data_IF_686838248936
#
_entry.id   IF_686838248936
#
_cell.length_a   1.000
_cell.length_b   1.000
_cell.length_c   1.000
_cell.angle_alpha   90.00
_cell.angle_beta   90.00
_cell.angle_gamma   90.00
#
_symmetry.space_group_name_H-M   'P 1'
#
loop_
_entity.id
_entity.type
_entity.pdbx_description
1 polymer ?
#
# COMPACT_ATOMS: atom_id res chain seq x y z
N UNK A 1 -14.10 15.82 -64.23
CA UNK A 1 -12.97 15.12 -63.46
C UNK A 1 -11.89 15.91 -63.23
N UNK A 2 -12.25 16.57 -61.64
CA UNK A 2 -10.69 16.83 -61.41
C UNK A 2 -10.41 18.09 -60.31
N UNK A 3 -11.50 17.38 -59.32
CA UNK A 3 -11.18 18.33 -57.79
C UNK A 3 -11.62 17.19 -56.30
N UNK A 4 -11.80 15.78 -56.76
CA UNK A 4 -11.47 14.80 -55.85
C UNK A 4 -10.37 13.67 -55.90
N UNK A 5 -9.44 13.86 -56.57
CA UNK A 5 -8.27 13.18 -56.26
C UNK A 5 -7.13 13.82 -55.49
N UNK A 6 -7.18 15.19 -55.16
CA UNK A 6 -5.61 15.63 -54.96
C UNK A 6 -5.96 15.35 -53.14
N UNK A 7 -6.91 15.22 -52.51
CA UNK A 7 -7.17 15.73 -51.06
C UNK A 7 -6.71 14.15 -50.40
N UNK A 8 -6.10 12.98 -51.29
CA UNK A 8 -5.45 11.54 -50.63
C UNK A 8 -4.27 11.55 -50.96
N UNK A 9 -3.32 12.51 -51.23
CA UNK A 9 -2.28 12.88 -51.89
C UNK A 9 -1.40 13.75 -50.54
N UNK A 10 -2.40 14.73 -50.20
CA UNK A 10 -1.59 15.41 -49.10
C UNK A 10 -1.45 14.75 -47.56
N UNK A 11 -2.53 13.51 -47.48
CA UNK A 11 -2.87 12.99 -46.33
C UNK A 11 -1.64 11.75 -46.10
N UNK A 12 -1.13 11.61 -47.20
CA UNK A 12 -0.09 10.46 -46.92
C UNK A 12 1.75 10.89 -46.93
N UNK A 13 1.78 12.31 -47.10
CA UNK A 13 2.94 12.78 -47.05
C UNK A 13 3.06 13.78 -45.83
N UNK A 14 2.04 14.36 -45.15
CA UNK A 14 2.32 14.44 -43.73
C UNK A 14 2.33 13.70 -42.75
N UNK A 15 1.68 12.68 -42.78
CA UNK A 15 1.82 11.56 -41.90
C UNK A 15 3.00 10.98 -41.87
N UNK A 16 3.81 11.12 -42.65
CA UNK A 16 5.21 10.64 -42.99
C UNK A 16 6.30 10.51 -42.10
N UNK A 17 6.27 12.37 -42.47
CA UNK A 17 7.48 13.12 -41.89
C UNK A 17 7.17 13.45 -40.36
N UNK A 18 6.48 12.97 -39.41
CA UNK A 18 6.76 12.87 -37.74
C UNK A 18 6.60 11.52 -37.28
N UNK A 19 7.16 10.50 -38.20
CA UNK A 19 7.00 9.16 -37.58
C UNK A 19 8.53 8.07 -37.60
N UNK A 20 9.53 8.72 -38.22
CA UNK A 20 10.55 7.79 -38.05
C UNK A 20 11.76 9.01 -37.40
N UNK A 21 11.44 8.87 -36.06
CA UNK A 21 12.89 8.44 -35.23
C UNK A 21 13.29 7.62 -35.89
N UNK A 22 14.38 7.66 -36.18
CA UNK A 22 15.11 6.38 -36.71
C UNK A 22 15.08 5.13 -35.78
N UNK A 23 13.80 4.10 -36.32
CA UNK A 23 13.85 2.92 -35.24
C UNK A 23 15.43 2.38 -35.25
N UNK A 24 15.76 2.71 -34.25
CA UNK A 24 17.04 2.33 -33.70
C UNK A 24 16.36 0.67 -33.29
N UNK A 25 15.80 -0.51 -34.48
CA UNK A 25 15.97 -1.50 -34.34
C UNK A 25 16.80 -2.18 -33.88
N UNK A 26 17.36 -1.44 -32.49
CA UNK A 26 17.96 -2.66 -31.71
C UNK A 26 17.34 -3.65 -31.32
N UNK A 27 17.41 -4.85 -31.87
CA UNK A 27 17.06 -5.90 -31.56
C UNK A 27 17.02 -6.09 -30.56
N UNK A 28 16.12 -6.08 -29.66
CA UNK A 28 15.65 -6.60 -28.31
C UNK A 28 15.66 -7.80 -27.78
N UNK A 29 17.28 -8.48 -28.04
CA UNK A 29 17.16 -9.75 -27.69
C UNK A 29 16.34 -10.12 -25.88
N UNK A 30 15.69 -10.88 -26.31
CA UNK A 30 14.78 -11.67 -25.21
C UNK A 30 16.13 -12.00 -24.21
N UNK A 31 15.87 -11.93 -22.66
CA UNK A 31 16.53 -12.69 -21.53
C UNK A 31 17.78 -11.95 -21.80
N UNK A 32 17.65 -10.44 -21.89
CA UNK A 32 19.06 -9.13 -21.70
C UNK A 32 18.60 -8.27 -21.31
N UNK A 33 20.09 -6.88 -21.04
CA UNK A 33 19.53 -6.15 -20.82
C UNK A 33 20.09 -4.70 -21.39
N UNK A 34 19.50 -4.39 -22.43
CA UNK A 34 19.76 -2.96 -23.00
C UNK A 34 19.96 -1.54 -21.98
N UNK A 35 21.39 -1.02 -22.82
CA UNK A 35 20.98 0.44 -22.20
C UNK A 35 21.62 1.11 -23.66
N UNK A 36 20.05 1.85 -24.12
CA UNK A 36 20.22 2.13 -25.24
C UNK A 36 21.10 3.50 -25.99
N UNK A 37 21.69 4.60 -24.20
CA UNK A 37 23.16 5.45 -24.79
C UNK A 37 23.90 4.58 -25.21
N UNK A 38 24.44 3.78 -24.21
CA UNK A 38 25.43 3.02 -25.25
C UNK A 38 25.40 2.42 -26.17
N UNK A 39 23.75 2.02 -26.45
CA UNK A 39 23.41 1.00 -27.57
C UNK A 39 24.58 -0.17 -27.11
N UNK A 40 24.39 -0.94 -25.67
CA UNK A 40 24.81 -2.12 -25.23
C UNK A 40 24.29 -3.10 -24.82
N UNK A 41 24.17 -3.81 -25.41
CA UNK A 41 22.70 -5.70 -24.24
C UNK A 41 23.93 -5.96 -23.45
N UNK A 42 23.73 -6.34 -22.26
CA UNK A 42 24.02 -7.45 -21.39
C UNK A 42 23.46 -8.55 -20.94
N UNK A 43 24.35 -9.29 -20.65
CA UNK A 43 23.29 -10.22 -20.36
C UNK A 43 22.98 -11.03 -18.72
N UNK A 44 23.02 -10.30 -18.09
CA UNK A 44 22.54 -10.13 -17.14
C UNK A 44 22.07 -8.48 -16.44
N UNK A 45 21.75 -8.31 -15.55
CA UNK A 45 20.93 -7.02 -14.32
C UNK A 45 21.97 -6.25 -13.81
N UNK A 46 23.06 -6.97 -13.06
CA UNK A 46 24.11 -6.25 -12.59
C UNK A 46 25.15 -5.82 -13.22
N UNK A 47 25.54 -6.75 -14.52
CA UNK A 47 26.67 -6.23 -15.50
C UNK A 47 26.14 -5.39 -15.70
N UNK A 48 24.67 -4.84 -16.36
CA UNK A 48 23.99 -3.84 -17.12
C UNK A 48 24.71 -2.31 -15.50
N UNK A 49 23.70 -2.91 -14.61
CA UNK A 49 24.25 -1.40 -13.82
C UNK A 49 25.66 -1.04 -13.50
N UNK A 50 26.57 -2.53 -13.73
CA UNK A 50 28.35 -1.78 -13.14
C UNK A 50 28.91 -1.12 -14.52
N UNK A 51 27.94 -0.90 -15.49
CA UNK A 51 28.46 -0.05 -16.38
C UNK A 51 27.72 1.24 -17.12
N UNK A 52 26.56 1.49 -16.13
CA UNK A 52 25.58 2.67 -16.14
C UNK A 52 26.03 3.66 -15.85
N UNK A 53 26.45 4.63 -16.55
CA UNK A 53 26.16 6.32 -16.18
C UNK A 53 25.54 6.66 -15.51
N UNK A 54 25.70 7.85 -14.80
CA UNK A 54 24.53 8.35 -14.04
C UNK A 54 23.14 8.96 -15.31
N UNK A 55 22.53 8.54 -14.94
CA UNK A 55 20.94 9.05 -15.34
C UNK A 55 20.60 8.09 -16.64
N UNK A 56 21.60 7.06 -16.53
CA UNK A 56 21.00 5.58 -17.81
C UNK A 56 19.34 5.27 -17.44
N UNK A 57 19.35 4.90 -18.63
CA UNK A 57 17.91 3.86 -18.58
C UNK A 57 18.59 1.92 -19.32
N UNK A 58 18.04 1.45 -18.28
CA UNK A 58 18.29 -0.32 -18.77
C UNK A 58 17.10 -0.55 -19.22
N UNK A 59 16.80 -1.17 -20.25
CA UNK A 59 15.84 -2.02 -20.67
C UNK A 59 15.53 -3.33 -20.25
N UNK A 60 15.30 -3.95 -19.62
CA UNK A 60 14.98 -5.63 -20.08
C UNK A 60 14.01 -5.88 -20.16
N UNK A 61 14.40 -6.40 -20.91
CA UNK A 61 13.75 -7.26 -22.01
C UNK A 61 13.79 -8.49 -22.09
N UNK A 62 12.61 -9.43 -22.04
CA UNK A 62 12.31 -10.70 -21.89
C UNK A 62 12.44 -11.23 -20.39
N UNK A 63 12.51 -12.45 -20.04
CA UNK A 63 12.67 -12.98 -18.66
C UNK A 63 14.51 -13.36 -18.25
N UNK A 64 14.76 -12.46 -17.41
CA UNK A 64 16.27 -12.66 -16.75
C UNK A 64 15.90 -13.94 -15.64
N UNK A 65 16.97 -14.73 -15.96
CA UNK A 65 16.89 -15.89 -14.92
C UNK A 65 17.63 -16.04 -14.02
N UNK A 66 17.60 -16.66 -13.16
CA UNK A 66 18.55 -17.34 -11.91
C UNK A 66 19.33 -15.84 -11.78
N UNK A 67 20.48 -16.35 -11.01
CA UNK A 67 21.47 -15.02 -11.10
C UNK A 67 21.75 -13.90 -11.72
N UNK A 68 21.51 -14.01 -13.31
CA UNK A 68 21.02 -13.21 -13.91
C UNK A 68 19.85 -12.03 -13.75
N UNK A 69 19.02 -12.10 -13.09
CA UNK A 69 18.04 -11.20 -12.62
C UNK A 69 18.23 -10.57 -11.50
N UNK A 70 18.94 -10.84 -10.82
CA UNK A 70 19.42 -10.27 -9.60
C UNK A 70 20.07 -9.15 -9.58
N UNK A 71 20.18 -7.99 -8.87
CA UNK A 71 20.68 -6.15 -8.90
C UNK A 71 20.87 -6.05 -7.90
N UNK A 72 22.24 -5.55 -7.16
CA UNK A 72 22.93 -4.56 -6.72
C UNK A 72 22.98 -3.33 -6.92
N UNK A 73 22.43 -2.49 -6.32
CA UNK A 73 22.55 -1.07 -7.21
C UNK A 73 23.94 0.15 -6.46
N UNK A 74 24.05 -0.51 -6.30
CA UNK A 74 25.74 0.18 -5.51
C UNK A 74 26.15 1.05 -6.30
N UNK A 75 26.29 2.10 -6.35
CA UNK A 75 26.67 3.27 -6.86
C UNK A 75 26.02 3.83 -8.26
N UNK A 76 24.62 3.38 -8.06
CA UNK A 76 23.95 3.79 -9.58
C UNK A 76 23.19 4.58 -9.08
N UNK A 77 22.68 5.14 -10.65
CA UNK A 77 21.72 6.21 -10.48
C UNK A 77 20.85 6.23 -11.76
N UNK A 78 19.37 6.20 -11.83
CA UNK A 78 19.24 6.32 -13.38
C UNK A 78 17.75 5.31 -13.44
N UNK A 79 17.33 4.69 -14.31
CA UNK A 79 16.27 3.71 -14.61
C UNK A 79 16.47 2.58 -14.65
N UNK A 80 15.73 1.88 -14.37
CA UNK A 80 15.55 0.02 -14.52
C UNK A 80 14.15 0.14 -15.14
N UNK A 81 13.82 -0.58 -16.42
CA UNK A 81 12.15 -0.65 -17.04
C UNK A 81 12.23 -1.49 -17.85
N UNK A 82 11.37 -1.82 -18.24
CA UNK A 82 10.59 -2.80 -18.43
C UNK A 82 10.83 -2.18 -20.19
N UNK A 83 11.25 -3.57 -21.14
CA UNK A 83 11.59 -3.12 -22.70
C UNK A 83 10.40 -3.04 -23.26
N UNK A 84 10.13 -1.83 -24.26
CA UNK A 84 9.16 -1.98 -25.43
C UNK A 84 8.78 -3.29 -25.87
N UNK A 85 7.12 -3.95 -25.78
CA UNK A 85 6.84 -4.73 -26.28
C UNK A 85 6.80 -6.24 -25.64
N UNK A 86 8.22 -6.63 -24.74
CA UNK A 86 8.51 -7.42 -24.01
C UNK A 86 8.08 -7.27 -22.26
N UNK A 87 7.56 -7.86 -22.02
CA UNK A 87 7.59 -7.73 -20.32
C UNK A 87 8.97 -8.25 -19.71
N UNK A 88 9.30 -7.29 -19.10
CA UNK A 88 10.56 -7.04 -18.56
C UNK A 88 10.61 -8.44 -17.08
N UNK A 89 10.72 -9.48 -17.55
CA UNK A 89 10.67 -9.86 -15.73
C UNK A 89 12.16 -10.29 -15.42
N UNK A 90 11.95 -10.40 -14.27
CA UNK A 90 12.95 -10.67 -13.44
C UNK A 90 12.72 -12.05 -12.70
N UNK A 91 13.22 -13.17 -12.55
CA UNK A 91 13.04 -14.34 -11.87
C UNK A 91 14.35 -15.28 -11.66
N UNK A 92 14.36 -14.88 -9.96
CA UNK A 92 16.24 -14.87 -9.74
C UNK A 92 16.13 -16.54 -9.27
N UNK A 93 15.04 -17.31 -9.43
CA UNK A 93 14.96 -18.97 -8.93
C UNK A 93 14.30 -18.88 -7.78
N UNK A 94 14.36 -19.95 -6.96
CA UNK A 94 12.92 -20.28 -5.57
C UNK A 94 14.04 -19.57 -4.26
N UNK A 95 15.33 -19.25 -4.20
CA UNK A 95 16.28 -19.16 -3.07
C UNK A 95 16.04 -17.35 -3.49
N UNK A 96 16.16 -16.82 -1.83
CA UNK A 96 16.26 -15.45 -1.93
C UNK A 96 17.89 -15.26 -2.07
N UNK A 97 18.19 -14.07 -2.88
CA UNK A 97 19.39 -13.27 -3.17
C UNK A 97 20.01 -13.20 -1.47
N UNK A 98 21.85 -13.60 -1.60
CA UNK A 98 22.45 -13.44 -0.39
C UNK A 98 22.11 -11.80 0.30
N UNK A 99 21.74 -10.86 -0.66
CA UNK A 99 21.21 -9.50 -0.19
C UNK A 99 20.07 -9.32 0.33
N UNK A 100 19.39 -10.48 0.53
CA UNK A 100 17.51 -10.82 1.13
C UNK A 100 17.01 -10.34 -0.27
N UNK A 101 17.07 -9.50 -1.46
CA UNK A 101 16.16 -9.12 -2.11
C UNK A 101 16.73 -9.51 -3.65
N UNK A 102 15.66 -8.72 -4.72
CA UNK A 102 15.85 -9.25 -6.11
C UNK A 102 16.77 -7.90 -6.98
N UNK A 103 16.08 -7.02 -6.06
CA UNK A 103 16.93 -5.31 -6.33
C UNK A 103 17.04 -4.82 -5.08
N UNK A 104 18.54 -4.97 -4.74
CA UNK A 104 19.25 -4.38 -3.70
C UNK A 104 19.63 -3.12 -3.73
N UNK A 105 18.37 -1.67 -3.37
CA UNK A 105 18.79 -0.28 -3.93
C UNK A 105 19.49 0.20 -2.56
N UNK A 106 20.03 -0.59 -1.83
CA UNK A 106 20.19 -0.12 -0.28
C UNK A 106 21.36 0.93 -0.14
N UNK A 107 22.45 0.83 -1.78
CA UNK A 107 23.80 1.40 -1.86
C UNK A 107 23.27 2.41 -2.99
N UNK A 108 22.45 3.06 -3.32
CA UNK A 108 22.51 3.83 -4.23
C UNK A 108 22.76 4.81 -4.24
N UNK A 109 23.43 5.61 -5.23
CA UNK A 109 24.44 6.76 -5.69
C UNK A 109 23.46 8.01 -5.31
N UNK A 110 22.31 7.71 -5.90
CA UNK A 110 21.40 8.85 -6.08
C UNK A 110 19.81 8.14 -6.79
N UNK A 111 19.13 9.06 -6.99
CA UNK A 111 17.41 8.64 -7.59
C UNK A 111 17.75 8.15 -8.68
N UNK A 112 16.95 6.84 -8.01
CA UNK A 112 16.68 5.62 -8.84
C UNK A 112 14.97 5.26 -9.59
N UNK A 113 14.84 4.87 -10.93
CA UNK A 113 13.56 4.51 -10.81
C UNK A 113 13.49 3.09 -11.47
N UNK A 114 12.47 2.35 -10.93
CA UNK A 114 12.29 0.89 -11.28
C UNK A 114 10.50 0.90 -11.58
N UNK A 115 10.32 0.67 -13.06
CA UNK A 115 9.20 0.49 -13.86
C UNK A 115 8.93 -0.37 -14.94
N UNK A 116 7.50 -0.95 -14.43
CA UNK A 116 6.94 -1.59 -15.40
C UNK A 116 6.84 -3.13 -15.44
N UNK A 117 8.21 -3.61 -14.66
CA UNK A 117 8.58 -4.90 -14.42
C UNK A 117 7.88 -6.21 -13.95
N UNK A 118 7.87 -7.20 -14.32
CA UNK A 118 7.46 -8.28 -13.09
C UNK A 118 8.55 -9.01 -12.75
N UNK A 119 8.36 -8.98 -11.38
CA UNK A 119 9.44 -9.23 -10.45
C UNK A 119 8.60 -10.48 -9.79
N UNK A 120 9.11 -11.92 -10.21
CA UNK A 120 8.78 -12.98 -9.27
C UNK A 120 9.67 -13.37 -7.97
N UNK A 121 9.30 -12.97 -6.50
CA UNK A 121 9.76 -13.30 -5.62
C UNK A 121 9.69 -14.63 -4.90
N UNK A 122 11.37 -14.61 -4.46
CA UNK A 122 11.73 -15.99 -4.12
C UNK A 122 10.59 -16.16 -2.24
N UNK A 123 10.68 -16.82 -1.73
CA UNK A 123 10.24 -17.45 -0.54
C UNK A 123 10.94 -16.63 1.10
N UNK A 124 10.58 -15.96 1.77
CA UNK A 124 11.26 -15.09 2.15
C UNK A 124 12.19 -13.98 1.77
N UNK A 125 11.64 -13.27 1.02
CA UNK A 125 12.38 -12.50 -0.09
C UNK A 125 11.65 -11.13 -0.25
N UNK A 126 12.62 -10.32 -0.45
CA UNK A 126 11.86 -8.91 -1.15
C UNK A 126 12.49 -8.81 -2.80
N UNK A 127 10.75 -7.96 -2.92
CA UNK A 127 11.06 -7.54 -4.42
C UNK A 127 12.38 -6.33 -4.64
N UNK A 128 11.80 -5.73 -4.35
CA UNK A 128 12.91 -4.00 -3.84
C UNK A 128 13.21 -3.87 -2.51
N UNK A 129 14.13 -3.99 -2.38
CA UNK A 129 14.65 -3.33 -0.97
C UNK A 129 15.55 -1.95 -0.72
N UNK A 130 15.33 -1.35 -0.03
CA UNK A 130 16.14 -0.11 0.29
C UNK A 130 16.60 0.25 2.07
N UNK A 131 17.65 -0.73 2.20
CA UNK A 131 17.86 -0.61 3.48
C UNK A 131 19.19 0.17 3.91
N UNK A 132 19.31 1.70 4.88
CA UNK A 132 19.81 2.28 5.44
C UNK A 132 21.24 1.67 6.13
N UNK A 133 20.90 0.85 7.31
CA UNK A 133 21.50 0.06 7.68
C UNK A 133 22.41 -0.45 7.87
N UNK A 134 22.33 -1.29 6.03
CA UNK A 134 23.29 -2.20 5.24
C UNK A 134 23.70 -1.39 4.13
N UNK A 135 23.21 -0.18 4.12
CA UNK A 135 23.61 0.88 2.62
C UNK A 135 24.21 1.61 2.62
N UNK A 136 24.31 2.61 1.98
CA UNK A 136 24.90 3.85 2.02
C UNK A 136 23.95 5.02 0.75
N UNK A 137 22.84 4.65 0.94
CA UNK A 137 22.01 5.23 -0.33
C UNK A 137 20.90 6.35 0.36
N UNK A 138 20.93 5.71 2.01
CA UNK A 138 20.01 6.57 2.88
C UNK A 138 19.52 7.88 2.30
N UNK A 139 18.48 8.54 2.25
CA UNK A 139 18.28 10.12 2.05
C UNK A 139 17.68 9.63 0.15
N UNK A 140 18.23 9.17 -0.73
CA UNK A 140 18.58 9.26 -2.04
C UNK A 140 16.75 8.46 -2.52
N UNK A 141 16.11 9.44 -3.35
CA UNK A 141 14.54 9.11 -3.48
C UNK A 141 14.73 8.18 -4.54
N UNK A 142 13.84 6.91 -4.51
CA UNK A 142 13.49 5.69 -4.62
C UNK A 142 12.24 5.92 -5.16
N UNK A 143 11.80 5.40 -6.91
CA UNK A 143 10.20 5.34 -7.43
C UNK A 143 10.57 3.78 -7.66
N UNK A 144 9.50 3.20 -7.52
CA UNK A 144 8.89 1.97 -7.65
C UNK A 144 7.38 1.98 -8.67
N UNK A 145 7.59 1.76 -9.36
CA UNK A 145 6.12 1.97 -10.22
C UNK A 145 5.48 1.54 -11.01
N UNK A 146 4.42 1.17 -10.97
CA UNK A 146 3.81 -0.08 -12.29
C UNK A 146 4.43 -1.47 -12.50
N UNK A 147 4.84 -1.63 -11.55
CA UNK A 147 5.79 -3.04 -11.10
C UNK A 147 4.94 -4.34 -10.79
N UNK A 148 4.73 -5.50 -11.33
CA UNK A 148 3.64 -6.63 -10.49
C UNK A 148 4.65 -7.62 -10.21
N UNK A 149 4.49 -7.44 -8.59
CA UNK A 149 5.54 -8.70 -7.89
C UNK A 149 3.74 -9.55 -7.35
N UNK A 150 4.94 -10.94 -7.90
CA UNK A 150 4.36 -12.34 -7.74
C UNK A 150 5.17 -13.16 -7.14
N UNK A 151 4.78 -13.95 -5.79
CA UNK A 151 5.15 -14.78 -5.53
C UNK A 151 5.82 -16.18 -6.11
N UNK A 152 7.14 -16.97 -6.36
CA UNK A 152 7.86 -17.13 -7.14
C UNK A 152 7.26 -18.90 -7.49
N UNK A 153 6.59 -19.21 -6.09
CA UNK A 153 5.29 -20.18 -6.44
C UNK A 153 4.67 -19.64 -5.24
N UNK A 154 3.15 -20.45 -5.86
CA UNK A 154 2.12 -19.96 -5.20
C UNK A 154 1.84 -19.84 -2.97
N UNK A 155 3.04 -20.59 -2.80
CA UNK A 155 3.28 -20.41 -1.24
C UNK A 155 4.64 -19.92 -0.79
N UNK A 156 5.11 -18.96 -1.82
CA UNK A 156 6.10 -18.35 -1.28
C UNK A 156 5.34 -16.95 -0.77
N UNK A 157 5.73 -16.73 0.66
CA UNK A 157 5.74 -15.53 1.55
C UNK A 157 6.62 -14.60 1.12
N UNK A 158 6.48 -13.49 0.93
CA UNK A 158 7.48 -12.07 0.53
C UNK A 158 7.11 -10.92 0.82
N UNK A 159 7.77 -9.95 0.65
CA UNK A 159 7.91 -8.57 0.99
C UNK A 159 7.79 -7.85 -0.61
N UNK A 160 7.11 -7.10 -1.03
CA UNK A 160 7.23 -6.55 -2.33
C UNK A 160 7.98 -5.30 -2.89
N UNK A 161 8.25 -4.84 -1.58
CA UNK A 161 8.88 -3.43 -1.25
C UNK A 161 9.04 -3.03 -0.32
N UNK A 162 10.46 -2.82 -0.08
CA UNK A 162 10.62 -2.73 1.87
C UNK A 162 11.73 -1.47 1.89
N UNK A 163 11.33 -0.40 2.40
CA UNK A 163 12.39 0.58 3.21
C UNK A 163 13.15 -0.05 4.81
N UNK A 164 14.10 0.00 5.36
CA UNK A 164 14.72 -0.32 6.16
C UNK A 164 15.20 0.88 6.62
N UNK A 165 15.00 2.16 8.54
CA UNK A 165 15.97 2.76 8.46
C UNK A 165 15.77 4.07 7.70
N UNK A 166 14.91 4.06 6.63
CA UNK A 166 14.94 5.22 6.31
C UNK A 166 14.68 6.69 5.69
N UNK A 167 14.84 7.61 5.72
CA UNK A 167 14.95 8.87 5.69
C UNK A 167 14.75 9.44 4.59
N UNK A 168 14.58 10.97 4.51
CA UNK A 168 14.62 11.94 3.34
C UNK A 168 14.12 11.86 2.22
N UNK A 169 14.60 11.34 1.15
CA UNK A 169 13.72 10.72 -0.02
C UNK A 169 13.54 11.84 -1.14
N UNK A 170 12.45 11.99 -2.23
CA UNK A 170 11.27 10.99 -1.72
C UNK A 170 11.46 9.36 -2.27
N UNK A 171 10.04 8.69 -1.39
CA UNK A 171 9.85 7.34 -1.99
C UNK A 171 8.38 7.65 -2.28
N UNK A 172 9.02 6.55 -3.76
CA UNK A 172 7.44 6.91 -4.27
C UNK A 172 6.87 5.38 -4.73
N UNK A 173 6.26 4.79 -4.59
CA UNK A 173 5.79 3.46 -4.49
C UNK A 173 3.74 3.79 -5.60
N UNK A 174 4.29 3.82 -6.37
CA UNK A 174 2.99 4.18 -6.96
C UNK A 174 2.41 2.74 -8.22
N UNK A 175 1.03 2.74 -8.44
CA UNK A 175 0.89 2.20 -9.19
C UNK A 175 0.92 0.26 -9.59
N UNK A 176 1.71 -0.17 -8.36
CA UNK A 176 2.54 -1.34 -8.27
C UNK A 176 0.81 -2.22 -8.39
N UNK A 177 1.56 -4.04 -8.91
CA UNK A 177 0.27 -4.55 -8.69
C UNK A 177 0.82 -5.69 -7.69
N UNK A 178 0.67 -6.25 -6.57
CA UNK A 178 0.84 -6.60 -5.73
C UNK A 178 0.29 -8.27 -5.69
N UNK A 179 0.93 -9.51 -5.64
CA UNK A 179 0.05 -10.72 -5.17
C UNK A 179 0.87 -11.72 -4.83
N UNK A 180 0.02 -12.87 -4.08
CA UNK A 180 0.68 -14.01 -3.52
C UNK A 180 0.55 -14.21 -2.39
N UNK A 181 1.07 -15.13 -1.25
CA UNK A 181 1.29 -15.10 0.28
C UNK A 181 2.32 -13.73 0.60
N UNK A 182 1.34 -12.35 1.72
CA UNK A 182 2.61 -11.46 1.74
C UNK A 182 2.69 -11.83 3.15
N UNK A 183 4.35 -11.59 3.20
CA UNK A 183 4.59 -11.15 4.72
C UNK A 183 4.19 -9.25 4.36
N UNK A 184 4.41 -8.21 4.89
CA UNK A 184 3.79 -7.12 4.21
C UNK A 184 3.81 -7.39 3.21
N UNK A 185 2.61 -6.57 2.09
CA UNK A 185 2.79 -5.97 0.51
C UNK A 185 3.49 -5.35 0.29
N UNK A 186 3.34 -3.95 0.88
CA UNK A 186 4.69 -2.76 1.13
C UNK A 186 4.61 -2.81 2.67
N UNK A 187 6.43 -2.53 3.20
CA UNK A 187 6.76 -2.21 4.48
C UNK A 187 7.58 -0.92 3.98
N UNK A 188 6.93 0.50 4.87
CA UNK A 188 7.99 1.21 4.77
C UNK A 188 8.04 1.81 6.16
N UNK A 189 9.83 1.50 6.43
CA UNK A 189 10.22 1.52 7.54
C UNK A 189 11.41 2.77 7.89
N UNK A 190 10.56 3.88 8.37
CA UNK A 190 11.79 4.72 8.60
C UNK A 190 12.63 4.58 9.55
N UNK A 191 13.59 5.86 9.90
CA UNK A 191 14.94 5.48 10.76
C UNK A 191 14.13 6.04 12.66
N UNK A 192 12.72 6.39 12.79
CA UNK A 192 12.34 7.19 14.09
C UNK A 192 13.10 8.45 14.33
N UNK A 193 13.68 8.83 13.45
CA UNK A 193 14.87 9.96 14.15
C UNK A 193 14.63 11.41 12.91
N UNK A 194 14.93 10.93 11.57
CA UNK A 194 14.54 11.96 10.80
C UNK A 194 13.74 11.91 9.65
N UNK A 195 13.09 13.07 9.16
CA UNK A 195 12.04 13.07 8.49
C UNK A 195 11.80 12.37 6.92
N UNK A 196 11.11 11.71 7.06
CA UNK A 196 10.99 11.08 5.32
C UNK A 196 9.77 11.85 4.62
N UNK A 197 10.26 11.67 3.40
CA UNK A 197 9.11 11.57 2.30
C UNK A 197 8.63 10.61 1.54
N UNK A 198 7.43 10.16 1.79
CA UNK A 198 6.70 8.97 1.17
C UNK A 198 5.60 8.57 0.88
N UNK A 199 5.72 8.62 -0.44
CA UNK A 199 3.83 8.41 -0.99
C UNK A 199 3.38 7.16 -1.84
N UNK A 200 2.49 6.43 -1.11
CA UNK A 200 2.40 4.86 -1.84
C UNK A 200 0.96 5.34 -2.24
N UNK A 201 1.09 5.04 -3.44
CA UNK A 201 -0.21 5.69 -4.43
C UNK A 201 -0.58 4.67 -5.88
N UNK A 202 -2.39 4.01 -5.29
CA UNK A 202 -2.87 3.84 -6.60
C UNK A 202 -2.35 2.02 -6.75
N UNK A 203 -1.24 1.69 -5.37
CA UNK A 203 -1.11 0.35 -5.67
C UNK A 203 -2.58 -0.71 -5.21
N UNK A 204 -2.25 -1.73 -6.39
CA UNK A 204 -3.05 -2.69 -5.58
C UNK A 204 -2.35 -3.99 -5.20
N UNK A 205 -2.70 -4.37 -3.74
CA UNK A 205 -2.61 -5.22 -3.07
C UNK A 205 -3.52 -6.31 -2.52
N UNK A 206 -2.98 -7.71 -2.96
CA UNK A 206 -4.08 -9.04 -2.76
C UNK A 206 -3.21 -10.03 -2.50
N UNK A 207 -4.04 -10.11 -0.85
CA UNK A 207 -3.23 -11.46 -0.61
C UNK A 207 -3.75 -12.93 -0.76
N UNK A 208 -3.59 -13.63 -1.14
CA UNK A 208 -4.09 -15.22 -1.74
C UNK A 208 -4.08 -16.37 -0.58
N UNK A 209 -3.34 -16.30 0.62
CA UNK A 209 -3.18 -17.00 1.33
C UNK A 209 -2.74 -16.99 2.64
N UNK A 210 -2.42 -17.64 3.42
CA UNK A 210 -2.68 -17.49 5.12
C UNK A 210 -0.89 -17.94 6.05
N UNK A 211 -0.21 -17.38 4.91
CA UNK A 211 1.33 -17.28 5.21
C UNK A 211 1.93 -15.91 5.75
N UNK A 212 2.94 -15.92 6.23
CA UNK A 212 3.42 -14.42 6.64
C UNK A 212 2.61 -13.92 7.59
N UNK A 213 2.69 -12.51 7.91
CA UNK A 213 2.33 -11.66 8.55
C UNK A 213 0.62 -11.01 7.78
N UNK A 214 0.58 -11.44 6.34
CA UNK A 214 -0.83 -11.17 5.37
C UNK A 214 -0.97 -9.92 5.81
N UNK A 215 -0.03 -8.98 5.85
CA UNK A 215 -0.74 -7.38 5.89
C UNK A 215 -0.46 -6.53 4.41
N UNK A 216 -1.27 -5.53 4.48
CA UNK A 216 -1.15 -5.30 2.87
C UNK A 216 -0.25 -3.94 2.90
N UNK A 217 0.25 -3.11 4.03
CA UNK A 217 0.78 -1.82 4.25
C UNK A 217 1.27 -2.19 5.53
N UNK A 218 2.75 -2.02 5.95
CA UNK A 218 3.43 -1.67 7.35
C UNK A 218 3.74 -0.47 7.03
N UNK A 219 3.93 0.53 7.78
CA UNK A 219 4.13 1.82 8.32
C UNK A 219 4.89 2.14 9.01
N UNK A 220 6.08 2.18 10.18
CA UNK A 220 6.90 2.40 11.16
C UNK A 220 7.40 3.24 10.98
N UNK A 221 8.32 3.92 12.35
CA UNK A 221 9.61 4.60 12.69
C UNK A 221 8.91 5.96 11.57
N UNK A 222 8.42 7.08 11.61
CA UNK A 222 7.78 8.27 10.82
C UNK A 222 8.14 9.02 12.32
N UNK A 223 8.82 9.65 11.94
CA UNK A 223 9.06 10.94 12.96
C UNK A 223 8.13 12.29 13.05
N UNK A 224 8.39 13.28 13.54
CA UNK A 224 7.44 14.67 13.04
C UNK A 224 8.62 15.43 12.07
N UNK A 225 7.44 15.85 11.11
CA UNK A 225 8.09 16.72 10.19
C UNK A 225 8.06 15.71 8.74
N UNK A 226 8.16 14.62 8.52
CA UNK A 226 7.69 13.64 7.65
C UNK A 226 6.77 14.18 7.00
N UNK A 227 6.37 13.42 5.73
CA UNK A 227 5.50 13.95 5.03
C UNK A 227 5.24 12.73 3.98
N UNK A 228 4.01 11.34 4.64
CA UNK A 228 3.65 10.01 4.17
C UNK A 228 2.15 10.17 4.18
N UNK A 229 2.06 10.06 2.86
CA UNK A 229 0.69 9.97 1.91
C UNK A 229 0.53 8.57 1.49
N UNK A 230 -0.74 7.75 2.29
CA UNK A 230 -1.32 6.24 1.43
C UNK A 230 -2.25 6.76 1.25
N UNK A 231 -2.52 6.58 -0.29
CA UNK A 231 -3.73 6.95 -1.04
C UNK A 231 -4.58 6.35 -2.02
N UNK A 232 -5.40 6.07 -2.42
CA UNK A 232 -6.64 5.70 -3.44
C UNK A 232 -5.44 3.95 -3.58
N UNK A 233 -5.07 3.28 -2.69
CA UNK A 233 -4.56 1.79 -2.94
C UNK A 233 -5.78 1.47 -2.94
N UNK A 234 -5.89 -0.15 -3.09
CA UNK A 234 -6.72 -1.13 -3.35
C UNK A 234 -6.08 -2.34 -2.70
N UNK A 235 -6.91 -2.36 -1.69
CA UNK A 235 -5.67 -3.39 -0.55
C UNK A 235 -7.09 -4.57 -0.14
N UNK A 236 -6.66 -5.64 -0.74
CA UNK A 236 -8.00 -7.15 -0.61
C UNK A 236 -7.20 -8.24 0.66
N UNK A 237 -7.45 -8.61 1.10
CA UNK A 237 -7.29 -9.69 1.99
C UNK A 237 -7.43 -10.95 1.48
N UNK A 238 -8.38 -11.29 0.34
CA UNK A 238 -8.08 -12.60 0.17
C UNK A 238 -9.66 -13.22 0.62
N UNK A 239 -10.30 -12.88 1.51
CA UNK A 239 -11.26 -13.52 2.10
C UNK A 239 -11.45 -14.11 3.00
N UNK A 240 -12.74 -14.80 3.37
CA UNK A 240 -13.49 -15.13 4.85
C UNK A 240 -12.44 -16.48 5.15
N UNK A 241 -11.32 -17.09 4.58
CA UNK A 241 -11.06 -18.19 4.77
C UNK A 241 -9.41 -17.59 4.93
N UNK A 242 -9.15 -16.78 4.12
CA UNK A 242 -7.24 -16.57 3.62
C UNK A 242 -6.83 -15.10 4.38
N UNK A 243 -7.97 -14.27 4.72
CA UNK A 243 -7.81 -12.92 5.42
C UNK A 243 -7.22 -12.73 6.71
N UNK A 244 -6.14 -13.35 6.82
CA UNK A 244 -5.13 -13.18 8.11
C UNK A 244 -4.87 -11.63 7.87
N UNK A 245 -3.73 -10.49 8.37
CA UNK A 245 -3.16 -9.27 8.71
C UNK A 245 -4.18 -8.47 8.97
N UNK A 246 -3.52 -7.45 8.58
CA UNK A 246 -3.89 -6.00 8.86
C UNK A 246 -4.16 -5.03 7.15
N UNK A 247 -5.08 -4.21 6.97
CA UNK A 247 -4.87 -3.73 5.51
C UNK A 247 -3.80 -2.70 5.60
N UNK A 248 -3.62 -1.69 6.18
CA UNK A 248 -2.61 -1.01 6.89
C UNK A 248 -2.39 -0.87 8.44
N UNK A 249 -1.54 -1.74 8.08
CA UNK A 249 -0.73 -1.60 9.90
C UNK A 249 0.47 -0.24 10.62
N UNK A 250 0.22 0.12 11.60
CA UNK A 250 1.07 1.20 11.84
C UNK A 250 1.46 0.78 13.23
N UNK A 251 1.43 -0.39 13.66
CA UNK A 251 1.71 -0.92 15.30
C UNK A 251 3.47 -0.79 15.49
N UNK A 252 4.09 -0.91 14.15
CA UNK A 252 5.60 -1.37 14.03
C UNK A 252 6.43 -0.53 14.93
N UNK A 253 6.12 1.31 14.81
CA UNK A 253 6.71 1.67 15.51
C UNK A 253 6.15 3.15 15.41
N UNK A 254 6.72 4.11 16.42
CA UNK A 254 6.30 5.46 16.04
C UNK A 254 5.90 5.90 14.49
N UNK A 255 4.51 6.78 14.49
CA UNK A 255 4.27 7.46 13.70
C UNK A 255 3.45 8.82 13.79
N UNK A 256 4.16 9.88 12.92
CA UNK A 256 3.62 10.76 13.43
C UNK A 256 3.09 11.55 11.78
N UNK A 257 1.60 12.21 11.63
CA UNK A 257 1.33 13.11 10.85
C UNK A 257 0.89 12.18 9.80
N UNK A 258 0.81 10.71 9.74
CA UNK A 258 0.67 10.15 8.50
C UNK A 258 -0.73 10.25 7.82
N UNK A 259 -0.78 10.49 6.83
CA UNK A 259 -2.05 11.46 6.05
C UNK A 259 -2.54 9.38 5.24
N UNK A 260 -3.85 9.68 5.37
CA UNK A 260 -4.35 7.77 4.59
C UNK A 260 -5.70 8.34 4.89
N UNK A 261 -6.06 8.27 3.02
CA UNK A 261 -7.62 8.65 2.29
C UNK A 261 -7.19 8.35 1.39
N UNK A 262 -8.74 8.03 1.05
CA UNK A 262 -9.37 7.37 -0.30
C UNK A 262 -8.48 6.00 -0.39
N UNK A 263 -8.21 5.14 0.20
CA UNK A 263 -7.90 3.93 0.30
C UNK A 263 -9.24 3.07 0.11
N UNK A 264 -9.14 1.93 -0.60
CA UNK A 264 -10.13 0.76 -0.31
C UNK A 264 -9.38 -0.60 0.06
N UNK A 265 -9.95 -0.53 1.42
CA UNK A 265 -9.26 -2.75 2.17
C UNK A 265 -10.81 -2.74 2.19
N UNK A 266 -10.43 -4.17 2.17
CA UNK A 266 -11.25 -5.50 2.36
C UNK A 266 -11.44 -6.56 2.50
N UNK A 267 -12.02 -7.52 2.97
CA UNK A 267 -11.70 -8.85 2.83
C UNK A 267 -10.82 -9.68 3.99
N UNK A 268 -10.71 -8.93 5.14
CA UNK A 268 -9.52 -9.23 5.76
C UNK A 268 -10.92 -10.37 7.30
N UNK A 269 -11.47 -11.14 6.96
CA UNK A 269 -12.47 -11.49 7.85
C UNK A 269 -12.25 -12.94 8.59
N UNK A 270 -11.34 -13.38 8.47
CA UNK A 270 -10.74 -14.20 8.89
C UNK A 270 -9.92 -14.65 10.40
N UNK A 271 -11.31 -14.07 11.34
CA UNK A 271 -11.68 -13.93 12.85
C UNK A 271 -10.44 -13.34 13.54
N UNK A 272 -8.95 -12.43 12.99
CA UNK A 272 -8.32 -11.57 13.18
C UNK A 272 -7.65 -10.82 12.36
N UNK A 273 -8.49 -10.53 11.20
CA UNK A 273 -8.23 -9.69 10.22
C UNK A 273 -8.65 -8.30 10.64
N UNK A 274 -8.00 -7.10 9.99
CA UNK A 274 -7.98 -5.48 10.60
C UNK A 274 -8.43 -4.83 9.15
N UNK A 275 -8.69 -3.93 9.18
CA UNK A 275 -9.02 -3.25 8.19
C UNK A 275 -7.72 -2.02 8.27
N UNK A 276 -7.71 -1.17 9.79
CA UNK A 276 -6.34 -0.58 10.04
C UNK A 276 -6.28 -0.80 11.22
N UNK A 277 -4.90 -0.76 11.94
CA UNK A 277 -4.34 -0.81 13.16
C UNK A 277 -3.81 0.51 13.03
N UNK A 278 -3.68 1.01 14.89
CA UNK A 278 -2.42 1.35 15.48
C UNK A 278 -2.84 1.67 16.91
N UNK A 279 -1.57 2.16 17.52
CA UNK A 279 -1.71 1.84 18.91
C UNK A 279 -0.56 3.94 19.53
N UNK A 280 -0.82 3.70 20.37
CA UNK A 280 -0.13 4.74 21.64
C UNK A 280 0.77 5.55 21.05
N UNK A 281 1.61 4.94 20.20
CA UNK A 281 2.77 5.39 19.66
C UNK A 281 2.80 5.95 18.27
N UNK A 282 1.11 6.28 17.85
CA UNK A 282 0.54 6.73 16.28
C UNK A 282 -0.03 8.36 16.93
N UNK A 283 1.26 9.19 17.11
CA UNK A 283 0.11 10.96 16.85
C UNK A 283 0.09 11.37 15.77
N UNK A 284 -1.07 11.96 15.80
CA UNK A 284 -1.76 12.79 14.63
C UNK A 284 -2.03 12.27 12.94
N UNK A 285 -2.12 10.78 13.13
CA UNK A 285 -2.72 10.10 11.54
C UNK A 285 -4.01 10.39 11.47
N UNK A 286 -4.05 10.71 10.21
CA UNK A 286 -5.40 11.17 9.78
C UNK A 286 -5.70 10.01 8.59
N UNK A 287 -7.05 9.40 9.15
CA UNK A 287 -7.43 8.41 8.16
C UNK A 287 -9.19 9.19 7.60
N UNK A 288 -9.00 9.63 6.31
CA UNK A 288 -10.43 10.01 5.75
C UNK A 288 -9.99 9.36 4.42
N UNK A 289 -11.81 9.52 4.20
CA UNK A 289 -12.48 9.24 2.97
C UNK A 289 -12.31 7.98 2.47
N UNK A 290 -11.58 6.98 3.23
CA UNK A 290 -11.29 5.59 3.15
C UNK A 290 -12.68 4.50 2.74
N UNK A 291 -12.74 3.51 2.38
CA UNK A 291 -13.57 2.70 1.87
C UNK A 291 -13.12 1.17 2.57
N UNK A 292 -13.87 1.03 3.97
CA UNK A 292 -13.49 -0.39 5.05
C UNK A 292 -14.30 -1.12 4.99
N UNK A 293 -14.48 -2.51 4.40
CA UNK A 293 -15.61 -3.29 4.16
C UNK A 293 -14.77 -4.83 4.13
N UNK A 294 -16.09 -5.29 4.81
CA UNK A 294 -16.18 -6.98 5.37
C UNK A 294 -14.30 -7.26 6.10
N UNK A 295 -14.18 -7.17 7.07
CA UNK A 295 -12.79 -7.22 7.74
C UNK A 295 -13.75 -7.33 8.73
N UNK A 296 -12.63 -8.24 9.92
CA UNK A 296 -13.17 -8.87 11.05
C UNK A 296 -13.23 -7.53 11.70
N UNK A 297 -12.07 -6.61 12.24
CA UNK A 297 -12.26 -5.53 12.67
C UNK A 297 -11.90 -4.34 11.54
N UNK A 298 -12.73 -3.36 11.55
CA UNK A 298 -12.64 -2.12 10.60
C UNK A 298 -11.72 -1.41 10.81
N UNK A 299 -11.60 -0.56 12.25
CA UNK A 299 -10.54 0.05 12.64
C UNK A 299 -10.19 -0.66 14.39
N UNK A 300 -8.98 -0.50 14.11
CA UNK A 300 -8.28 -0.90 15.96
C UNK A 300 -7.59 -0.05 16.12
N UNK A 301 -7.94 0.40 17.45
CA UNK A 301 -6.80 1.66 17.98
C UNK A 301 -6.70 1.49 19.54
N UNK A 302 -5.57 0.67 20.03
CA UNK A 302 -5.15 0.72 21.18
C UNK A 302 -3.75 1.44 21.79
N UNK A 303 -4.17 2.36 22.62
CA UNK A 303 -4.09 2.84 23.50
C UNK A 303 -3.81 2.36 24.89
N UNK A 304 -3.45 1.11 25.22
CA UNK A 304 -3.53 -0.02 26.40
C UNK A 304 -2.12 0.27 26.92
N UNK A 305 -1.21 1.13 26.77
CA UNK A 305 0.18 1.43 27.33
C UNK A 305 -0.13 2.86 28.26
N UNK A 306 0.00 3.57 26.59
CA UNK A 306 0.04 5.07 26.95
C UNK A 306 -1.15 5.77 26.04
N UNK A 307 -1.54 7.44 26.82
CA UNK A 307 -2.46 7.90 25.81
C UNK A 307 -1.51 8.45 24.78
N UNK A 308 -1.90 8.99 23.55
CA UNK A 308 -1.01 9.77 22.84
C UNK A 308 -1.04 10.81 22.96
N UNK A 309 -0.22 11.89 22.76
CA UNK A 309 -0.32 13.66 22.99
C UNK A 309 -1.11 14.20 22.24
N UNK A 310 -1.12 13.72 20.82
CA UNK A 310 -2.38 14.16 19.45
C UNK A 310 -2.87 12.96 18.80
N UNK A 311 -4.31 13.17 19.37
CA UNK A 311 -5.23 11.86 18.97
C UNK A 311 -5.22 11.94 17.53
N UNK A 312 -4.93 10.53 17.00
CA UNK A 312 -5.47 10.41 15.48
C UNK A 312 -6.80 11.07 15.34
N UNK A 313 -7.12 11.20 13.73
CA UNK A 313 -8.55 11.81 13.03
C UNK A 313 -8.97 10.93 12.12
N UNK A 314 -10.36 10.27 12.78
CA UNK A 314 -10.88 9.40 11.64
C UNK A 314 -12.27 9.71 11.42
N UNK A 315 -12.15 10.67 9.79
CA UNK A 315 -13.19 11.19 9.78
C UNK A 315 -13.86 11.27 8.59
N UNK A 316 -15.29 11.03 8.03
CA UNK A 316 -15.63 11.22 6.35
C UNK A 316 -15.17 9.53 6.34
N UNK A 317 -14.84 8.56 6.51
CA UNK A 317 -14.85 7.25 5.91
C UNK A 317 -16.25 6.42 5.81
N UNK A 318 -16.07 5.57 4.88
CA UNK A 318 -17.26 4.66 4.78
C UNK A 318 -17.12 2.88 5.38
N UNK A 319 -17.43 2.69 6.71
CA UNK A 319 -17.39 1.29 7.01
C UNK A 319 -18.16 0.18 7.07
N UNK A 320 -17.89 -0.93 6.75
CA UNK A 320 -19.33 -1.73 6.17
C UNK A 320 -18.72 -3.28 6.45
N UNK A 321 -19.86 -3.79 6.79
CA UNK A 321 -19.36 -5.16 7.27
C UNK A 321 -21.16 -6.03 7.72
N UNK A 322 -20.80 -7.26 8.48
CA UNK A 322 -21.77 -8.24 8.77
C UNK A 322 -21.87 -7.76 10.52
N UNK A 323 -22.80 -7.55 10.86
CA UNK A 323 -22.44 -6.64 12.24
C UNK A 323 -22.85 -7.76 13.47
N UNK A 324 -22.95 -8.98 12.68
CA UNK A 324 -23.34 -10.09 14.11
C UNK A 324 -22.39 -10.96 13.82
N UNK A 325 -20.75 -10.52 13.46
CA UNK A 325 -19.57 -11.01 13.57
C UNK A 325 -18.46 -10.18 13.02
N UNK A 326 -18.66 -9.01 13.22
CA UNK A 326 -17.34 -8.15 12.61
C UNK A 326 -18.06 -6.71 13.28
N UNK A 327 -16.97 -6.39 13.56
CA UNK A 327 -16.63 -4.97 14.80
C UNK A 327 -16.31 -3.62 13.50
N UNK A 328 -17.07 -2.72 13.46
CA UNK A 328 -16.64 -1.17 12.69
C UNK A 328 -15.71 -0.93 13.19
N UNK A 329 -15.22 -0.52 14.92
CA UNK A 329 -14.23 -0.07 15.40
C UNK A 329 -14.15 -0.41 16.92
N UNK A 330 -12.77 -1.11 17.39
CA UNK A 330 -12.57 -1.31 18.37
C UNK A 330 -11.55 -0.65 19.04
N UNK A 331 -11.92 -0.19 19.99
CA UNK A 331 -11.09 1.61 21.02
C UNK A 331 -10.47 0.45 22.06
N UNK A 332 -9.13 0.54 22.67
CA UNK A 332 -8.53 0.64 23.91
C UNK A 332 -7.78 1.46 24.73
N UNK A 333 -8.51 2.11 25.39
CA UNK A 333 -8.09 3.16 26.11
C UNK A 333 -6.83 3.05 27.02
N UNK A 334 -5.91 3.60 27.84
CA UNK A 334 -5.30 3.73 28.18
C UNK A 334 -5.65 4.02 30.09
N UNK A 335 -6.17 3.34 30.73
CA UNK A 335 -6.85 2.37 31.87
C UNK A 335 -8.05 3.33 31.77
N UNK A 336 -9.01 3.53 33.18
CA UNK A 336 -10.48 3.24 33.27
C UNK A 336 -11.07 5.46 32.78
N UNK A 337 -9.97 5.80 32.53
CA UNK A 337 -10.76 7.63 32.04
C UNK A 337 -10.23 7.54 31.14
N UNK A 338 -11.69 7.53 30.17
CA UNK A 338 -11.52 7.76 29.26
C UNK A 338 -10.80 9.28 28.34
N UNK A 339 -10.35 8.66 27.08
CA UNK A 339 -9.71 9.96 26.06
C UNK A 339 -10.29 9.73 25.29
N UNK A 340 -10.65 11.44 24.90
CA UNK A 340 -11.29 11.05 23.51
C UNK A 340 -11.21 10.72 22.03
N UNK A 341 -11.39 10.11 21.43
CA UNK A 341 -11.14 9.61 20.14
C UNK A 341 -12.69 10.11 19.25
N UNK A 342 -12.20 11.25 18.40
CA UNK A 342 -13.21 11.53 17.25
C UNK A 342 -13.17 11.00 16.49
N UNK A 343 -14.00 10.07 16.41
CA UNK A 343 -14.92 9.11 14.87
C UNK A 343 -15.97 9.60 13.86
N UNK A 344 -16.07 11.38 14.34
CA UNK A 344 -17.02 12.01 13.82
C UNK A 344 -17.36 11.81 12.32
N UNK A 345 -18.54 11.70 11.79
CA UNK A 345 -18.98 11.90 10.54
C UNK A 345 -18.20 10.49 9.55
N UNK A 346 -18.02 9.85 10.44
CA UNK A 346 -18.19 8.13 9.45
C UNK A 346 -19.18 7.81 9.51
N UNK A 347 -19.13 7.06 8.20
CA UNK A 347 -20.51 6.39 8.05
C UNK A 347 -20.04 4.38 8.33
N UNK A 348 -21.06 4.42 9.48
CA UNK A 348 -20.96 2.72 10.25
C UNK A 348 -22.06 1.86 9.35
N UNK A 349 -22.39 1.18 8.46
CA UNK A 349 -23.56 0.50 8.34
C UNK A 349 -23.24 -0.99 7.52
N UNK A 350 -24.24 -1.65 7.33
CA UNK A 350 -23.96 -3.51 7.00
C UNK A 350 -23.38 -3.34 5.31
N UNK A 351 -23.23 -4.39 4.90
CA UNK A 351 -22.64 -4.89 3.75
C UNK A 351 -23.66 -4.25 2.36
N UNK A 352 -24.97 -4.54 3.20
CA UNK A 352 -25.67 -3.76 1.46
C UNK A 352 -25.81 -2.74 1.57
N UNK A 353 -25.09 -1.74 2.30
CA UNK A 353 -25.15 -0.28 2.18
C UNK A 353 -26.11 0.14 3.11
N UNK A 354 -26.52 1.63 2.73
CA UNK A 354 -27.51 2.48 3.61
C UNK A 354 -28.75 1.86 3.67
N UNK A 355 -30.03 1.50 4.12
CA UNK A 355 -31.37 1.12 3.78
C UNK A 355 -32.57 2.46 3.85
N UNK A 356 -33.41 2.32 3.70
CA UNK A 356 -34.77 3.23 4.08
C UNK A 356 -35.35 3.46 5.15
N UNK A 357 -35.18 2.31 6.05
CA UNK A 357 -34.83 2.58 7.94
C UNK A 357 -34.48 3.24 8.79
N UNK A 358 -32.58 4.05 7.64
CA UNK A 358 -31.76 4.12 8.70
C UNK A 358 -32.41 5.52 8.76
N UNK A 359 -33.06 5.41 9.41
CA UNK A 359 -33.58 7.52 10.34
C UNK A 359 -33.17 7.65 11.51
N UNK A 360 -32.50 8.24 11.98
CA UNK A 360 -32.48 9.54 13.43
C UNK A 360 -31.78 8.75 14.51
N UNK A 361 -31.38 7.82 14.62
CA UNK A 361 -30.07 7.57 16.05
C UNK A 361 -29.26 6.80 14.80
N UNK A 362 -27.61 6.72 15.92
CA UNK A 362 -26.79 6.31 16.28
C UNK A 362 -26.81 4.78 15.33
N UNK A 363 -26.23 4.22 14.27
CA UNK A 363 -26.76 2.61 14.04
C UNK A 363 -26.33 1.78 14.99
N UNK A 364 -25.50 1.89 16.01
CA UNK A 364 -25.17 0.87 16.76
C UNK A 364 -25.88 1.46 18.32
N UNK A 365 -27.24 2.07 18.21
CA UNK A 365 -27.98 2.18 19.38
C UNK A 365 -29.30 1.96 18.77
N UNK A 366 -30.04 0.93 19.49
CA UNK A 366 -31.87 0.71 19.40
C UNK A 366 -32.30 1.69 21.01
N UNK A 367 -32.95 2.12 20.97
CA UNK A 367 -32.93 2.89 21.64
C UNK A 367 -34.55 1.80 22.47
N UNK A 368 -35.19 2.13 23.33
CA UNK A 368 -34.30 3.04 24.80
C UNK A 368 -32.77 2.41 25.47
N UNK A 369 -31.58 3.25 25.72
CA UNK A 369 -30.29 2.83 25.68
C UNK A 369 -30.27 2.44 26.95
N UNK A 370 -30.05 0.98 27.21
CA UNK A 370 -29.22 0.44 28.13
C UNK A 370 -27.87 0.05 27.93
N UNK A 371 -26.34 0.42 27.81
CA UNK A 371 -25.03 -0.20 27.58
C UNK A 371 -24.74 -1.67 27.87
N UNK A 372 -25.94 -2.36 28.08
CA UNK A 372 -25.60 -3.65 28.50
C UNK A 372 -26.54 -4.60 27.60
N UNK A 373 -27.13 -4.56 26.27
CA UNK A 373 -28.02 -5.35 25.29
C UNK A 373 -27.10 -5.13 23.91
N UNK A 374 -26.20 -6.02 23.94
CA UNK A 374 -25.60 -6.16 22.39
C UNK A 374 -26.87 -5.39 21.79
N UNK A 375 -26.43 -4.46 20.76
CA UNK A 375 -26.97 -4.32 19.24
C UNK A 375 -27.63 -5.22 18.85
N UNK A 376 -29.20 -5.22 18.83
CA UNK A 376 -30.25 -5.98 18.36
C UNK A 376 -30.03 -6.03 17.04
N UNK A 377 -30.57 -7.24 16.34
CA UNK A 377 -30.35 -6.96 14.59
C UNK A 377 -31.36 -6.07 13.93
N UNK A 378 -32.17 -5.45 14.79
CA UNK A 378 -33.06 -4.50 14.11
C UNK A 378 -32.21 -3.00 14.11
N UNK A 379 -31.37 -2.54 14.34
CA UNK A 379 -30.04 -1.91 14.28
C UNK A 379 -29.28 -2.40 13.20
N UNK A 380 -29.27 -1.98 11.61
CA UNK A 380 -28.10 -2.28 10.99
C UNK A 380 -26.89 -1.49 10.82
N UNK A 381 -26.17 -1.14 11.53
CA UNK A 381 -25.16 -0.27 12.10
C UNK A 381 -24.29 -1.76 12.17
N UNK A 382 -22.37 -1.16 12.37
CA UNK A 382 -21.23 -1.94 12.75
C UNK A 382 -21.65 -1.59 14.43
N UNK A 383 -21.06 -2.46 14.50
CA UNK A 383 -20.82 -2.17 15.97
C UNK A 383 -19.32 -1.33 16.23
N UNK A 384 -19.43 -0.47 17.43
CA UNK A 384 -17.99 0.03 18.30
C UNK A 384 -17.65 -0.59 19.68
N UNK A 385 -17.08 -1.21 19.56
CA UNK A 385 -16.49 -1.61 21.24
C UNK A 385 -15.14 -1.07 21.64
N UNK A 386 -15.34 -0.84 23.04
CA UNK A 386 -14.99 -0.73 23.95
C UNK A 386 -13.88 -1.66 25.03
N UNK A 387 -12.71 -2.35 24.46
CA UNK A 387 -11.94 -3.07 25.36
C UNK A 387 -12.68 -3.19 26.98
N UNK A 388 -12.59 -4.22 27.87
CA UNK A 388 -12.93 -4.30 29.33
C UNK A 388 -13.56 -3.35 29.93
N UNK A 389 -14.53 -2.90 29.13
CA UNK A 389 -15.68 -1.91 30.21
C UNK A 389 -17.11 -1.84 29.48
N UNK A 390 -17.36 -2.58 28.70
CA UNK A 390 -18.87 -2.83 27.66
C UNK A 390 -18.89 -1.83 26.43
N UNK A 391 -20.08 -1.86 25.54
CA UNK A 391 -20.37 -0.66 24.57
C UNK A 391 -20.44 0.50 25.01
N UNK A 392 -19.49 0.92 24.36
CA UNK A 392 -19.55 2.71 24.56
C UNK A 392 -20.92 3.04 24.33
N UNK A 393 -21.83 3.52 24.68
CA UNK A 393 -22.93 4.20 24.86
C UNK A 393 -23.27 5.26 25.44
N UNK A 394 -22.22 6.03 26.28
CA UNK A 394 -22.99 7.33 27.22
C UNK A 394 -23.13 8.30 26.79
N UNK A 395 -22.53 9.45 25.37
CA UNK A 395 -22.10 10.39 25.57
C UNK A 395 -21.69 11.45 26.41
N UNK A 396 -21.04 10.21 27.43
CA UNK A 396 -20.12 11.13 28.58
C UNK A 396 -18.54 11.23 27.76
N UNK A 397 -18.37 12.62 28.15
CA UNK A 397 -16.86 12.52 27.51
C UNK A 397 -16.03 11.96 27.84
N UNK A 398 -15.40 11.41 27.48
CA UNK A 398 -14.52 10.39 27.41
C UNK A 398 -14.57 8.44 26.55
N UNK A 399 -15.58 8.60 25.86
CA UNK A 399 -16.06 7.58 24.79
C UNK A 399 -15.55 7.93 23.99
N UNK A 400 -15.45 7.00 22.71
CA UNK A 400 -15.54 7.49 21.36
C UNK A 400 -16.59 8.60 20.71
N UNK A 401 -16.03 9.32 20.61
CA UNK A 401 -17.27 10.26 19.92
C UNK A 401 -17.81 9.78 18.52
N UNK A 402 -18.85 8.87 18.42
CA UNK A 402 -18.99 8.53 16.96
C UNK A 402 -20.15 9.20 16.22
N UNK A 403 -20.77 9.74 16.78
CA UNK A 403 -22.04 10.26 16.55
C UNK A 403 -23.06 11.29 16.56
N UNK A 404 -23.82 12.58 15.26
CA UNK A 404 -25.06 11.89 16.08
C UNK A 404 -26.03 11.51 14.88
N UNK A 405 -25.43 11.38 13.74
CA UNK A 405 -26.32 10.83 12.61
C UNK A 405 -25.80 9.90 11.25
N UNK A 406 -26.77 8.58 10.91
CA UNK A 406 -25.82 8.37 9.42
C UNK A 406 -25.52 9.41 8.43
N UNK A 407 -24.69 9.99 8.33
CA UNK A 407 -24.09 10.69 7.28
C UNK A 407 -24.35 9.80 5.78
N UNK A 408 -25.37 10.08 4.65
CA UNK A 408 -25.16 9.19 3.33
C UNK A 408 -23.70 8.90 3.00
N UNK A 409 -23.79 7.82 2.20
CA UNK A 409 -22.56 7.30 1.98
C UNK A 409 -21.37 8.20 1.57
N UNK A 410 -19.84 8.21 2.15
CA UNK A 410 -19.41 9.64 1.57
C UNK A 410 -18.91 9.47 0.24
N UNK A 411 -19.04 10.69 -0.05
CA UNK A 411 -18.87 10.74 -1.58
C UNK A 411 -17.50 12.11 -1.87
N UNK A 412 -16.79 11.78 -2.98
CA UNK A 412 -16.18 11.13 -3.46
C UNK A 412 -15.53 9.83 -2.23
N UNK A 413 -15.07 8.74 -2.01
CA UNK A 413 -14.30 8.09 -0.81
C UNK A 413 -14.28 6.86 -2.08
N UNK A 414 -12.62 5.70 -1.27
CA UNK A 414 -12.15 4.74 -1.94
C UNK A 414 -11.43 5.18 -2.64
N UNK A 415 -10.92 4.04 -3.39
CA UNK A 415 -9.64 4.38 -4.64
C UNK A 415 -10.08 4.37 -5.49
#
# INVERSE_FOLDING_TARGET
MTKRRVARMMLAAGTVGLLILPALVYTQVTGRVLNPRLRVTYPDLQTAVNNAGPGDTLLVSGTLSGANAVADLTGFTGRIVAGRGLRGTLDPGTTCPASGAVIDASSRAGAVVISGLKILVPNGCVGVLADADTGTGDGNPLTVQGVLFVGKTATSVFTAIETVDEFGGPFQFLQNTITGQLDPGIDLDGDGANAIEASLFRNRITNTGTGGSGNGINIADIPMGSTVTVQRNLIDGGGTTNGIGTGVDLTGGSTEGVLIERNTIRNFAAGTGVGFAMDDDDEGVVFRRNVVNNNEIGIQVDFSNANPTTFPTITLNNITGSPTTQVGLEYTPNGLTPTNLDATNNFWGASSGPQAADTGFCPEFTNPPTCTTAATANGSGMPVNRNAGGDDCDGAAGGVITCPFRTSPVFPAGA
#
